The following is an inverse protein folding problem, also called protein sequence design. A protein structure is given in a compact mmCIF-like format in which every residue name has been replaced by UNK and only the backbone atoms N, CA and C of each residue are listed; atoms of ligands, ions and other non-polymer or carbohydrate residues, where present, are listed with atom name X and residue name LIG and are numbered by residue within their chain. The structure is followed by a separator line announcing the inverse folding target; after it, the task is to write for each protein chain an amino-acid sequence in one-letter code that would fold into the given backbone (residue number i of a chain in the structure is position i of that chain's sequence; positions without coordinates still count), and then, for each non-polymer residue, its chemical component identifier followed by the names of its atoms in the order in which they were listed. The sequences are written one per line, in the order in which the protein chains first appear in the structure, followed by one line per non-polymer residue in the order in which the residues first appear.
data_IF_049005075011
#
_entry.id   IF_049005075011
#
_cell.length_a   1.000
_cell.length_b   1.000
_cell.length_c   1.000
_cell.angle_alpha   90.00
_cell.angle_beta   90.00
_cell.angle_gamma   90.00
#
_symmetry.space_group_name_H-M   'P 1'
#
loop_
_entity.id
_entity.type
_entity.pdbx_description
1 polymer ?
#
# COMPACT_ATOMS: atom_id res chain seq x y z
N UNK A 1 -6.30 3.51 -22.67
CA UNK A 1 -5.34 3.83 -21.71
C UNK A 1 -4.59 2.57 -21.00
N UNK A 2 -3.34 2.15 -21.57
CA UNK A 2 -3.01 0.74 -20.87
C UNK A 2 -2.28 1.24 -19.84
N UNK A 3 -2.63 1.29 -18.24
CA UNK A 3 -2.00 1.37 -17.04
C UNK A 3 -0.98 -0.03 -17.05
N UNK A 4 0.49 0.59 -17.44
CA UNK A 4 1.83 -0.69 -17.52
C UNK A 4 2.24 -0.10 -16.41
N UNK A 5 1.47 -1.23 -15.09
CA UNK A 5 2.40 -1.65 -14.05
C UNK A 5 3.08 -2.38 -14.79
N UNK A 6 4.29 -1.99 -15.30
CA UNK A 6 5.71 -2.29 -15.91
C UNK A 6 6.41 -1.47 -15.67
N UNK A 7 6.87 -1.81 -14.24
CA UNK A 7 8.47 -1.38 -13.83
C UNK A 7 7.97 -1.69 -12.20
N UNK A 8 9.45 -2.26 -11.85
CA UNK A 8 9.47 -2.35 -10.31
C UNK A 8 9.16 -1.24 -9.25
N UNK A 9 8.23 -1.24 -8.41
CA UNK A 9 7.76 0.28 -7.50
C UNK A 9 8.95 -0.05 -6.82
N UNK A 10 9.94 0.93 -6.54
CA UNK A 10 10.76 0.82 -5.86
C UNK A 10 10.18 1.15 -4.75
N UNK A 11 10.95 0.42 -3.83
CA UNK A 11 11.04 0.18 -2.34
C UNK A 11 10.39 1.56 -1.77
N UNK A 12 10.80 2.70 -2.42
CA UNK A 12 10.36 4.25 -1.68
C UNK A 12 8.81 4.28 -1.94
N UNK A 13 8.23 3.80 -3.17
CA UNK A 13 6.87 4.53 -3.75
C UNK A 13 5.97 3.89 -2.68
N UNK A 14 6.51 2.59 -2.39
CA UNK A 14 5.67 1.01 -1.48
C UNK A 14 5.62 1.85 -0.18
N UNK A 15 6.48 2.67 0.06
CA UNK A 15 6.18 3.36 1.51
C UNK A 15 6.15 4.29 1.37
N UNK A 16 5.74 5.25 0.54
CA UNK A 16 5.55 6.28 0.50
C UNK A 16 3.98 6.27 0.29
N UNK A 17 3.06 5.73 -0.50
CA UNK A 17 2.13 4.62 -0.62
C UNK A 17 1.54 4.29 0.72
N UNK A 18 2.42 3.37 1.49
CA UNK A 18 1.49 2.82 3.16
C UNK A 18 1.32 4.53 3.81
N UNK A 19 2.90 5.39 3.83
CA UNK A 19 2.14 6.17 4.57
C UNK A 19 0.89 7.29 4.53
N UNK A 20 0.84 7.35 2.97
CA UNK A 20 -0.22 8.25 2.59
C UNK A 20 -1.42 7.53 2.96
N UNK A 21 -1.65 6.20 2.66
CA UNK A 21 -2.71 5.45 2.83
C UNK A 21 -3.07 5.32 4.96
N UNK A 22 -2.03 4.76 5.68
CA UNK A 22 -2.32 5.01 6.63
C UNK A 22 -2.73 6.57 7.56
N UNK A 23 -1.99 7.91 6.69
CA UNK A 23 -2.70 8.96 7.14
C UNK A 23 -4.28 9.26 6.83
N UNK A 24 -4.83 8.56 5.50
CA UNK A 24 -5.62 8.63 5.00
C UNK A 24 -7.00 7.75 6.05
N UNK A 25 -6.39 6.54 6.52
CA UNK A 25 -7.31 6.16 7.72
C UNK A 25 -7.65 6.43 8.93
N UNK A 26 -5.90 6.91 9.35
CA UNK A 26 -5.77 7.72 11.03
C UNK A 26 -5.11 6.65 11.60
N UNK A 27 -4.73 5.60 11.23
CA UNK A 27 -3.41 4.63 11.69
C UNK A 27 -2.82 3.47 10.96
N UNK A 28 -1.84 3.26 11.52
CA UNK A 28 -0.77 2.17 10.84
C UNK A 28 -2.03 0.70 10.86
N UNK A 29 -2.96 0.42 12.15
CA UNK A 29 -2.80 -1.10 12.64
C UNK A 29 -4.50 -1.22 11.90
N UNK A 30 -5.36 -0.08 11.12
CA UNK A 30 -6.47 -0.69 10.61
C UNK A 30 -5.95 -0.37 9.09
N UNK A 31 -4.68 0.34 8.57
CA UNK A 31 -4.18 0.34 7.43
C UNK A 31 -3.87 -0.96 6.94
N UNK A 32 -3.06 -1.38 7.55
CA UNK A 32 -2.40 -2.93 7.75
C UNK A 32 -3.75 -4.00 7.74
N UNK A 33 -4.85 -3.62 8.32
CA UNK A 33 -5.98 -4.90 8.85
C UNK A 33 -6.74 -4.73 7.39
N UNK A 34 -6.68 -3.62 7.00
CA UNK A 34 -7.54 -3.13 5.25
C UNK A 34 -7.05 -3.60 4.40
N UNK A 35 -5.78 -3.50 4.18
CA UNK A 35 -4.90 -4.15 3.39
C UNK A 35 -4.66 -5.90 3.23
N UNK A 36 -4.91 -6.38 4.45
CA UNK A 36 -5.01 -7.98 4.47
C UNK A 36 -3.79 -8.35 4.95
N UNK A 37 -2.91 -7.33 5.31
CA UNK A 37 -1.37 -7.37 5.95
C UNK A 37 -1.40 -7.32 7.31
N UNK A 38 -0.15 -8.81 7.62
CA UNK A 38 0.60 -8.43 9.04
C UNK A 38 1.09 -6.98 9.18
N UNK A 39 1.11 -6.36 10.44
CA UNK A 39 1.28 -5.37 10.87
C UNK A 39 2.68 -5.10 10.50
N UNK A 40 3.51 -5.71 10.95
CA UNK A 40 4.54 -6.30 10.69
C UNK A 40 5.37 -5.93 9.42
N UNK A 41 4.49 -6.56 8.69
CA UNK A 41 4.88 -6.88 7.43
C UNK A 41 4.59 -5.45 7.01
N UNK A 42 3.17 -4.48 7.27
CA UNK A 42 3.12 -3.19 6.62
C UNK A 42 4.11 -1.74 7.11
N UNK A 43 4.55 -2.01 8.38
CA UNK A 43 5.43 -1.42 8.73
C UNK A 43 6.96 -1.78 7.66
N UNK A 44 7.55 -2.84 7.82
CA UNK A 44 8.36 -3.00 7.03
C UNK A 44 8.60 -2.11 5.40
N UNK A 45 7.16 -2.32 4.75
CA UNK A 45 6.78 -1.46 3.51
C UNK A 45 6.75 0.17 3.76
N UNK A 46 6.13 -0.11 5.35
CA UNK A 46 6.29 2.10 5.36
C UNK A 46 7.90 1.89 5.43
N UNK A 47 8.86 1.42 6.07
CA UNK A 47 10.22 2.00 6.09
C UNK A 47 10.78 1.65 5.13
N UNK A 48 10.53 1.85 3.66
CA UNK A 48 11.37 1.51 2.57
C UNK A 48 11.89 -0.06 2.27
N UNK A 49 11.41 -0.93 2.83
CA UNK A 49 12.44 -2.29 3.17
C UNK A 49 11.43 -3.37 1.48
N UNK A 50 10.70 -2.31 1.25
CA UNK A 50 10.08 -2.91 -0.32
C UNK A 50 8.96 -4.05 0.25
N UNK A 51 8.58 -4.69 -0.49
CA UNK A 51 7.52 -6.12 -0.46
C UNK A 51 7.41 -6.43 -1.76
N UNK A 52 7.46 -7.93 -1.63
CA UNK A 52 7.59 -9.47 -2.16
C UNK A 52 6.86 -9.00 -3.64
N UNK A 53 5.25 -8.94 -3.41
CA UNK A 53 4.79 -8.31 -4.50
C UNK A 53 4.13 -7.35 -4.69
N UNK A 54 4.91 -6.06 -5.29
CA UNK A 54 4.21 -4.39 -5.14
C UNK A 54 2.98 -4.59 -5.90
N UNK A 55 2.56 -5.40 -7.36
CA UNK A 55 1.80 -4.93 -8.34
C UNK A 55 0.76 -5.53 -7.03
N UNK A 56 0.77 -6.71 -6.34
CA UNK A 56 -0.41 -6.84 -5.68
C UNK A 56 -0.72 -6.19 -5.12
N UNK A 57 0.25 -5.25 -4.12
CA UNK A 57 -0.03 -4.33 -3.16
C UNK A 57 -1.14 -2.69 -4.03
N UNK A 58 -0.75 -2.60 -4.89
CA UNK A 58 -1.24 -1.38 -5.44
C UNK A 58 -2.42 -1.43 -6.08
N UNK A 59 -3.07 -3.22 -6.33
CA UNK A 59 -4.25 -3.00 -6.80
C UNK A 59 -4.99 -3.16 -5.54
N UNK A 60 -4.81 -4.17 -4.38
CA UNK A 60 -5.36 -3.83 -3.62
C UNK A 60 -5.60 -2.35 -2.34
N UNK A 61 -4.79 -1.84 -2.58
CA UNK A 61 -4.92 -0.49 -2.53
C UNK A 61 -5.70 0.39 -3.14
N UNK A 62 -5.39 0.42 -4.89
CA UNK A 62 -7.03 1.08 -5.58
C UNK A 62 -8.13 0.89 -5.42
N UNK A 63 -8.08 -0.94 -4.95
CA UNK A 63 -9.52 -1.23 -5.04
C UNK A 63 -10.25 -0.21 -3.29
N UNK A 64 -9.55 -0.55 -2.62
CA UNK A 64 -9.71 0.57 -1.11
C UNK A 64 -10.00 1.25 -1.62
N UNK A 65 -9.58 2.50 -1.94
CA UNK A 65 -9.43 4.00 -2.32
C UNK A 65 -10.97 3.69 -3.05
N UNK A 66 -11.41 2.81 -4.03
CA UNK A 66 -12.62 3.32 -4.61
C UNK A 66 -13.78 3.10 -3.74
N UNK A 67 -13.41 2.01 -2.34
CA UNK A 67 -14.16 1.62 -2.19
C UNK A 67 -14.81 2.49 -0.88
N UNK A 68 -13.70 3.61 -0.44
CA UNK A 68 -13.94 4.48 0.49
C UNK A 68 -15.10 5.50 0.47
N UNK A 69 -16.15 6.39 1.05
CA UNK A 69 -16.81 7.56 1.03
C UNK A 69 -15.53 8.83 0.60
N UNK A 70 -15.53 9.49 -0.22
CA UNK A 70 -14.89 10.70 -0.57
C UNK A 70 -15.03 11.97 0.98
#
# INVERSE_FOLDING_TARGET
MTNKLTREQSAAEIAEACREFSRQVGDDKTAATLLGLPKKTFDNMKQGRGYAHPVLFFHALARLKESMPS
#
